data_IF_491404824608
#
_entry.id   IF_491404824608
#
_cell.length_a   1.000
_cell.length_b   1.000
_cell.length_c   1.000
_cell.angle_alpha   90.00
_cell.angle_beta   90.00
_cell.angle_gamma   90.00
#
_symmetry.space_group_name_H-M   'P 1'
#
loop_
_entity.id
_entity.type
_entity.pdbx_description
1 polymer ?
#
# COMPACT_ATOMS: atom_id res chain seq x y z
N UNK A 1 9.35 1.74 -3.89
CA UNK A 1 9.19 3.10 -4.94
C UNK A 1 8.89 4.28 -4.73
N UNK A 2 7.93 4.44 -3.39
CA UNK A 2 7.60 5.63 -2.64
C UNK A 2 8.00 5.97 -2.02
N UNK A 3 9.42 5.39 -1.25
CA UNK A 3 10.45 5.99 -0.51
C UNK A 3 11.51 7.25 -1.67
N UNK A 4 11.60 6.45 -3.01
CA UNK A 4 12.40 6.75 -3.79
C UNK A 4 11.55 8.19 -4.56
N UNK A 5 10.42 8.18 -4.92
CA UNK A 5 9.79 9.65 -5.16
C UNK A 5 9.28 10.94 -3.64
N UNK A 6 9.31 10.23 -2.91
CA UNK A 6 9.66 11.00 -1.64
C UNK A 6 11.32 11.95 -1.57
N UNK A 7 12.29 11.06 -1.72
CA UNK A 7 13.64 11.75 -1.57
C UNK A 7 14.12 12.12 -3.15
N UNK A 8 13.78 11.63 -4.27
CA UNK A 8 14.09 12.62 -5.83
C UNK A 8 12.89 14.22 -5.46
N UNK A 9 12.00 13.79 -5.29
CA UNK A 9 10.85 15.26 -5.68
C UNK A 9 11.17 16.06 -4.24
N UNK A 10 11.52 15.95 -3.13
CA UNK A 10 12.23 16.42 -2.07
C UNK A 10 13.60 17.27 -2.68
N UNK A 11 14.80 17.16 -2.87
CA UNK A 11 16.07 16.80 -3.39
C UNK A 11 15.41 17.94 -4.75
N UNK A 12 14.65 17.41 -6.05
CA UNK A 12 14.68 18.95 -7.20
C UNK A 12 13.88 19.77 -6.95
N UNK A 13 12.84 19.86 -5.99
CA UNK A 13 12.29 21.01 -5.07
C UNK A 13 13.41 21.91 -4.23
N UNK A 14 14.07 21.74 -3.67
CA UNK A 14 14.71 21.91 -2.88
C UNK A 14 16.10 22.68 -3.65
N UNK A 15 16.16 21.71 -5.02
CA UNK A 15 17.20 22.56 -6.19
C UNK A 15 16.90 23.60 -6.79
N UNK A 16 14.99 24.19 -6.80
CA UNK A 16 14.25 25.02 -7.68
C UNK A 16 15.10 24.47 -8.93
N UNK A 17 14.39 23.33 -9.76
CA UNK A 17 14.34 22.39 -10.57
C UNK A 17 13.24 21.71 -11.00
N UNK A 18 11.82 22.47 -10.97
CA UNK A 18 10.39 22.43 -10.93
C UNK A 18 10.09 21.53 -12.07
N UNK A 19 11.13 21.58 -13.88
CA UNK A 19 10.94 20.97 -14.52
C UNK A 19 11.10 19.50 -14.08
N UNK A 20 12.30 19.03 -13.46
CA UNK A 20 12.58 17.46 -12.83
C UNK A 20 11.98 16.98 -12.15
N UNK A 21 11.03 17.79 -10.98
CA UNK A 21 10.09 17.50 -10.42
C UNK A 21 8.98 16.95 -11.47
N UNK A 22 8.41 18.04 -12.07
CA UNK A 22 6.82 17.15 -12.82
C UNK A 22 7.54 15.75 -13.49
N UNK A 23 8.84 15.96 -14.30
CA UNK A 23 9.49 14.49 -14.86
C UNK A 23 9.14 13.42 -13.73
N UNK A 24 9.88 13.36 -12.60
CA UNK A 24 9.41 12.78 -11.52
C UNK A 24 8.29 12.24 -11.04
N UNK A 25 7.67 13.11 -10.94
CA UNK A 25 5.96 12.61 -10.16
C UNK A 25 5.10 12.01 -11.71
N UNK A 26 5.40 12.32 -12.72
CA UNK A 26 4.91 11.39 -14.24
C UNK A 26 5.25 10.21 -13.82
N UNK A 27 6.84 9.76 -14.05
CA UNK A 27 7.45 8.63 -14.28
C UNK A 27 7.20 7.87 -12.89
N UNK A 28 6.90 8.41 -11.82
CA UNK A 28 6.24 7.91 -10.46
C UNK A 28 5.00 6.99 -10.50
N UNK A 29 4.02 7.93 -10.76
CA UNK A 29 2.74 7.36 -11.24
C UNK A 29 2.42 6.70 -12.28
N UNK A 30 3.33 6.00 -13.69
CA UNK A 30 3.37 5.17 -14.08
C UNK A 30 4.02 4.18 -13.15
N UNK A 31 5.27 4.38 -12.97
CA UNK A 31 6.02 2.98 -12.56
C UNK A 31 4.78 2.53 -11.20
N UNK A 32 4.33 3.40 -10.34
CA UNK A 32 3.31 3.25 -9.02
C UNK A 32 2.04 2.39 -10.09
N UNK A 33 1.47 2.63 -10.72
CA UNK A 33 0.68 2.00 -11.54
C UNK A 33 1.07 0.71 -12.22
N UNK A 34 2.02 0.46 -12.21
CA UNK A 34 2.54 -0.44 -13.02
C UNK A 34 2.74 -1.98 -12.34
N UNK A 35 3.55 -1.46 -10.84
CA UNK A 35 4.05 -2.02 -10.13
C UNK A 35 2.31 -2.63 -9.03
N UNK A 36 1.63 -2.02 -9.25
CA UNK A 36 0.66 -2.25 -8.52
C UNK A 36 -0.21 -3.35 -9.65
N UNK A 37 -0.45 -3.44 -10.90
CA UNK A 37 -0.93 -4.56 -11.84
C UNK A 37 -0.22 -5.77 -11.52
N UNK A 38 1.54 -5.56 -11.29
CA UNK A 38 2.33 -6.50 -11.53
C UNK A 38 2.19 -7.29 -10.18
N UNK A 39 1.82 -6.75 -8.86
CA UNK A 39 1.36 -7.63 -7.80
C UNK A 39 -0.26 -7.96 -8.27
N UNK A 40 -0.96 -7.02 -8.41
CA UNK A 40 -2.53 -7.64 -8.88
C UNK A 40 -2.22 -9.17 -9.56
N UNK A 41 -1.40 -9.24 -10.78
CA UNK A 41 -1.21 -10.54 -11.61
C UNK A 41 -0.17 -11.57 -10.82
N UNK A 42 0.46 -11.24 -9.97
CA UNK A 42 0.99 -12.25 -9.20
C UNK A 42 0.43 -12.69 -8.15
N UNK A 43 -0.37 -11.98 -7.27
CA UNK A 43 -1.50 -12.41 -6.21
C UNK A 43 -2.72 -13.68 -7.12
N UNK A 44 -3.20 -12.56 -8.51
CA UNK A 44 -4.21 -13.69 -8.89
C UNK A 44 -4.03 -15.07 -8.96
N UNK A 45 -2.43 -15.52 -9.67
CA UNK A 45 -1.69 -16.62 -9.79
C UNK A 45 -1.53 -17.29 -8.72
N UNK A 46 -0.95 -16.59 -7.54
CA UNK A 46 -0.11 -17.06 -6.64
C UNK A 46 -0.72 -17.23 -5.07
N UNK A 47 -2.05 -16.55 -5.41
CA UNK A 47 -2.65 -16.78 -3.95
C UNK A 47 -2.32 -18.13 -3.21
N UNK A 48 -2.66 -19.25 -4.19
CA UNK A 48 -3.12 -20.47 -2.84
C UNK A 48 -1.65 -21.11 -2.79
N UNK A 49 -0.83 -20.92 -3.28
CA UNK A 49 0.44 -21.36 -3.29
C UNK A 49 0.95 -20.53 -1.86
N UNK A 50 1.17 -19.32 -1.67
CA UNK A 50 1.19 -18.64 -0.79
C UNK A 50 0.55 -19.00 0.05
N UNK A 51 -0.51 -19.67 0.16
CA UNK A 51 -1.03 -20.00 1.80
C UNK A 51 -0.61 -21.25 1.98
N UNK A 52 -0.37 -22.04 0.76
CA UNK A 52 -0.11 -23.99 0.93
C UNK A 52 1.36 -23.40 1.82
N UNK A 53 2.29 -22.67 1.01
CA UNK A 53 3.60 -22.57 1.95
C UNK A 53 3.55 -21.77 3.20
N UNK A 54 3.07 -21.00 3.68
CA UNK A 54 2.33 -20.49 5.16
C UNK A 54 1.87 -21.55 5.82
N UNK A 55 1.29 -22.71 5.32
CA UNK A 55 1.16 -24.37 6.02
C UNK A 55 -0.51 -23.65 7.05
N UNK A 56 -1.28 -23.50 5.87
CA UNK A 56 -2.68 -22.95 6.38
C UNK A 56 -3.58 -23.51 6.69
N UNK A 57 -4.71 -24.25 7.36
CA UNK A 57 -5.14 -25.08 7.60
C UNK A 57 -6.37 -25.31 6.37
N UNK A 58 -6.25 -26.72 5.88
CA UNK A 58 -6.96 -26.65 4.83
C UNK A 58 -8.74 -26.48 4.92
N UNK A 59 -9.24 -26.34 5.79
CA UNK A 59 -10.93 -25.86 6.17
C UNK A 59 -10.30 -24.31 5.85
N UNK A 60 -9.58 -23.86 5.35
CA UNK A 60 -9.51 -22.32 5.59
C UNK A 60 -8.88 -21.89 4.17
N UNK A 61 -7.93 -22.44 3.81
CA UNK A 61 -7.54 -21.99 2.25
C UNK A 61 -8.13 -21.69 1.52
N UNK A 62 -9.52 -22.10 1.32
CA UNK A 62 -10.25 -21.70 -0.02
C UNK A 62 -10.68 -20.43 0.32
N UNK A 63 -11.26 -19.75 1.69
CA UNK A 63 -12.37 -18.35 1.85
C UNK A 63 -10.65 -17.67 2.09
N UNK A 64 -9.41 -18.13 2.52
CA UNK A 64 -7.96 -16.84 2.85
C UNK A 64 -7.69 -16.91 1.27
N UNK A 65 -7.60 -17.79 0.43
CA UNK A 65 -7.04 -17.59 -1.10
C UNK A 65 -8.49 -16.52 -1.80
N UNK A 66 -9.41 -16.48 -1.56
CA UNK A 66 -10.55 -15.94 -1.89
C UNK A 66 -10.32 -14.53 -1.19
N UNK A 67 -10.03 -14.12 -0.20
CA UNK A 67 -9.65 -12.74 0.64
C UNK A 67 -8.32 -12.34 -0.41
N UNK A 68 -7.48 -12.78 -0.44
CA UNK A 68 -6.07 -12.54 -1.09
C UNK A 68 -6.63 -12.19 -2.37
N UNK A 69 -6.83 -13.03 -3.02
CA UNK A 69 -7.54 -12.26 -4.66
C UNK A 69 -7.98 -11.20 -4.60
N UNK A 70 -9.16 -11.19 -4.09
CA UNK A 70 -10.23 -9.92 -4.08
C UNK A 70 -8.80 -9.10 -3.41
N UNK A 71 -8.42 -8.83 -2.77
CA UNK A 71 -7.57 -7.90 -1.70
C UNK A 71 -6.06 -7.79 -2.87
N UNK A 72 -5.82 -8.36 -3.43
CA UNK A 72 -4.90 -8.33 -4.45
C UNK A 72 -5.48 -7.18 -5.87
N UNK A 73 -6.40 -6.81 -5.67
CA UNK A 73 -7.66 -6.26 -6.48
C UNK A 73 -6.98 -4.62 -6.35
N UNK A 74 -6.94 -4.90 -4.84
CA UNK A 74 -6.59 -3.23 -4.33
C UNK A 74 -5.13 -2.96 -4.61
N UNK A 75 -3.93 -3.69 -4.90
CA UNK A 75 -2.76 -3.48 -4.98
C UNK A 75 -2.58 -1.86 -6.05
N UNK A 76 -3.36 -1.90 -7.23
CA UNK A 76 -2.87 -0.79 -8.16
C UNK A 76 -3.77 0.61 -7.29
N UNK A 77 -4.36 0.71 -6.71
CA UNK A 77 -5.21 1.64 -5.67
C UNK A 77 -3.86 1.84 -4.77
N UNK A 78 -3.42 1.01 -4.05
CA UNK A 78 -2.66 1.08 -3.19
C UNK A 78 -1.23 1.93 -3.64
N UNK A 79 -0.50 0.95 -4.63
CA UNK A 79 0.07 1.72 -5.06
C UNK A 79 0.53 3.08 -5.73
N UNK A 80 -0.83 3.75 -6.42
CA UNK A 80 -1.22 5.14 -6.51
C UNK A 80 -1.46 6.04 -5.46
N UNK A 81 -2.11 5.60 -4.17
CA UNK A 81 -2.20 6.25 -3.10
C UNK A 81 -1.16 6.30 -2.34
N UNK A 82 0.30 5.34 -2.31
CA UNK A 82 1.15 5.91 -1.91
C UNK A 82 2.24 6.55 -2.61
N UNK A 83 2.19 6.55 -4.13
CA UNK A 83 2.51 7.41 -4.85
C UNK A 83 2.40 9.10 -4.22
N UNK A 84 0.83 9.21 -4.68
CA UNK A 84 0.38 10.62 -3.86
C UNK A 84 0.71 11.02 -2.46
N UNK A 85 1.21 10.21 -1.79
CA UNK A 85 1.57 10.52 -0.45
C UNK A 85 2.82 10.73 -0.08
N UNK A 86 3.43 10.21 -1.09
CA UNK A 86 5.22 10.55 -1.26
C UNK A 86 5.47 11.33 -2.15
N UNK A 87 4.85 12.00 -2.81
CA UNK A 87 4.51 13.44 -3.44
C UNK A 87 4.46 14.69 -2.56
N UNK A 88 3.01 14.60 -1.43
CA UNK A 88 2.35 15.60 -0.87
C UNK A 88 3.52 15.78 0.34
N UNK A 89 4.31 14.32 1.00
CA UNK A 89 4.84 14.44 1.97
C UNK A 89 6.39 15.08 1.76
N UNK A 90 7.05 14.97 0.92
CA UNK A 90 7.91 15.61 -0.02
C UNK A 90 7.94 16.87 -0.07
N UNK A 91 6.61 17.77 0.09
CA UNK A 91 6.60 19.05 -0.18
C UNK A 91 6.18 19.30 1.44
N UNK A 92 5.94 18.85 2.35
CA UNK A 92 5.57 19.14 3.95
C UNK A 92 4.30 19.29 3.45
N UNK A 93 3.52 18.59 2.79
CA UNK A 93 1.76 19.01 3.05
C UNK A 93 1.67 17.19 3.73
N UNK A 94 1.50 16.92 5.13
CA UNK A 94 1.11 15.42 5.52
C UNK A 94 -0.20 15.32 5.47
N UNK A 95 -0.77 16.88 5.58
CA UNK A 95 -2.05 16.65 6.21
C UNK A 95 -3.16 16.27 5.48
N UNK A 96 -2.86 16.41 4.15
CA UNK A 96 -3.58 16.33 3.18
C UNK A 96 -3.90 14.33 2.85
N UNK A 97 -2.88 13.94 2.58
CA UNK A 97 -2.93 12.49 2.63
C UNK A 97 -3.15 11.34 4.22
N UNK A 98 -3.00 12.39 5.09
CA UNK A 98 -4.18 11.86 6.20
C UNK A 98 -4.97 11.86 6.60
N UNK A 99 -5.93 13.17 5.67
CA UNK A 99 -7.38 13.29 5.85
C UNK A 99 -7.85 12.11 4.86
N UNK A 100 -7.32 12.21 3.63
CA UNK A 100 -7.59 11.69 2.73
C UNK A 100 -8.01 9.69 3.51
N UNK A 101 -6.73 9.55 3.79
CA UNK A 101 -6.63 8.27 4.60
C UNK A 101 -7.59 7.70 6.04
N UNK A 102 -7.93 8.68 7.04
CA UNK A 102 -8.51 8.78 7.57
C UNK A 102 -10.53 8.68 7.73
N UNK A 103 -10.65 9.39 5.80
CA UNK A 103 -11.94 9.08 5.29
C UNK A 103 -12.01 8.20 5.08
N UNK A 104 -11.05 7.51 4.18
CA UNK A 104 -11.24 6.34 3.62
C UNK A 104 -11.17 5.19 4.77
N UNK A 105 -10.29 4.93 5.93
CA UNK A 105 -10.84 4.15 6.43
C UNK A 105 -12.25 4.52 7.60
N UNK A 106 -13.10 5.00 7.58
CA UNK A 106 -14.11 5.13 8.33
C UNK A 106 -15.22 5.24 7.42
N UNK A 107 -15.11 5.12 5.96
CA UNK A 107 -15.71 4.42 5.00
C UNK A 107 -15.72 2.65 5.17
N UNK A 108 -13.92 2.58 4.79
CA UNK A 108 -14.15 0.66 5.14
C UNK A 108 -14.58 0.56 6.17
N UNK A 109 -14.75 1.33 7.49
CA UNK A 109 -15.24 0.20 8.72
C UNK A 109 -17.03 0.33 8.01
N UNK A 110 -17.48 1.26 7.82
CA UNK A 110 -18.70 1.20 7.10
C UNK A 110 -19.39 0.13 6.63
N UNK A 111 -18.37 -0.07 5.34
CA UNK A 111 -18.76 -0.94 4.62
C UNK A 111 -18.48 -2.22 4.65
N UNK A 112 -17.42 -2.71 5.84
CA UNK A 112 -16.88 -3.51 6.63
C UNK A 112 -18.38 -4.28 7.43
N UNK A 113 -19.56 -3.27 8.06
CA UNK A 113 -20.46 -3.72 8.71
C UNK A 113 -21.25 -4.10 7.78
N UNK A 114 -21.43 -2.88 6.71
CA UNK A 114 -22.54 -3.36 5.71
C UNK A 114 -22.04 -4.53 4.81
N UNK A 115 -20.70 -5.27 4.23
CA UNK A 115 -21.48 -6.07 3.91
C UNK A 115 -20.93 -7.83 4.40
N UNK A 116 -20.47 -7.44 5.71
CA UNK A 116 -20.53 -8.46 6.43
C UNK A 116 -21.83 -8.34 7.55
N UNK A 117 -23.02 -7.48 7.68
CA UNK A 117 -23.67 -7.70 8.70
C UNK A 117 -24.91 -8.03 7.71
N UNK A 118 -25.03 -7.01 6.60
CA UNK A 118 -26.48 -6.82 5.61
C UNK A 118 -26.16 -7.57 4.92
N UNK A 119 -25.40 -7.69 3.87
CA UNK A 119 -25.17 -8.61 2.95
C UNK A 119 -24.53 -9.93 3.28
N UNK A 120 -24.46 -10.18 4.87
CA UNK A 120 -23.54 -11.73 5.20
C UNK A 120 -22.41 -12.53 4.12
N UNK A 121 -21.57 -11.23 3.53
CA UNK A 121 -20.70 -11.75 2.72
C UNK A 121 -19.55 -12.33 3.48
N UNK A 122 -19.38 -12.47 4.76
CA UNK A 122 -18.01 -12.86 5.19
C UNK A 122 -17.28 -12.04 4.88
N UNK A 123 -16.35 -13.67 4.45
CA UNK A 123 -14.80 -13.04 4.39
C UNK A 123 -14.36 -12.31 2.80
N UNK A 124 -15.16 -12.80 2.10
CA UNK A 124 -15.33 -11.46 1.17
C UNK A 124 -15.58 -9.97 1.21
N UNK A 125 -16.85 -10.04 2.10
CA UNK A 125 -17.52 -8.77 2.35
C UNK A 125 -15.87 -7.79 2.86
N UNK A 126 -15.34 -8.48 4.25
CA UNK A 126 -14.35 -7.90 4.31
C UNK A 126 -13.06 -7.17 3.33
N UNK A 127 -12.94 -8.19 2.21
CA UNK A 127 -11.97 -8.05 1.15
C UNK A 127 -12.52 -6.85 0.19
N UNK A 128 -13.92 -6.76 -0.27
CA UNK A 128 -14.16 -5.99 -1.02
C UNK A 128 -14.60 -4.61 -0.08
N UNK A 129 -15.08 -4.75 0.91
CA UNK A 129 -14.87 -3.25 1.94
C UNK A 129 -13.28 -2.53 1.75
N UNK A 130 -12.48 -3.39 1.92
CA UNK A 130 -11.05 -2.91 2.00
C UNK A 130 -10.40 -2.28 0.33
N UNK A 131 -10.67 -3.41 -0.88
CA UNK A 131 -10.16 -2.78 -2.05
C UNK A 131 -11.05 -1.40 -2.29
N UNK A 132 -12.50 -1.45 -1.91
CA UNK A 132 -13.32 -0.25 -2.37
C UNK A 132 -12.70 1.08 -1.70
N UNK A 133 -12.26 1.05 -0.53
CA UNK A 133 -11.72 2.46 0.44
C UNK A 133 -10.59 2.39 -0.02
N UNK A 134 -9.66 1.70 -0.67
CA UNK A 134 -8.46 1.45 -1.23
C UNK A 134 -8.09 2.29 -2.67
N UNK A 135 -9.44 2.12 -3.24
CA UNK A 135 -9.53 3.20 -4.79
C UNK A 135 -10.33 4.39 -4.50
N UNK A 136 -11.19 4.31 -3.41
CA UNK A 136 -11.68 5.71 -3.22
C UNK A 136 -10.57 6.84 -2.51
N UNK A 137 -9.24 6.09 -1.53
CA UNK A 137 -8.30 6.74 -1.43
C UNK A 137 -7.27 7.06 -2.49
N UNK A 138 -7.18 6.14 -3.64
CA UNK A 138 -6.34 6.31 -4.67
C UNK A 138 -7.12 7.26 -5.24
N UNK A 139 -8.47 7.75 -5.66
CA UNK A 139 -9.53 8.53 -6.55
C UNK A 139 -8.80 10.10 -5.93
N UNK A 140 -9.06 10.36 -4.50
CA UNK A 140 -8.97 11.22 -3.98
C UNK A 140 -7.61 12.24 -3.63
N UNK A 141 -6.64 11.03 -3.29
CA UNK A 141 -5.30 11.79 -3.52
C UNK A 141 -5.02 11.90 -5.06
N UNK A 142 -5.17 11.40 -6.12
CA UNK A 142 -5.33 11.97 -7.19
C UNK A 142 -6.28 13.27 -7.70
N UNK A 143 -7.27 13.49 -7.21
CA UNK A 143 -8.09 14.73 -7.54
C UNK A 143 -6.94 15.69 -6.51
N UNK A 144 -6.50 15.47 -4.96
CA UNK A 144 -5.69 16.68 -4.72
C UNK A 144 -4.52 16.82 -5.36
N UNK A 145 -3.98 15.84 -6.20
CA UNK A 145 -2.37 15.93 -6.87
C UNK A 145 -3.04 17.02 -8.18
N UNK A 146 -3.81 16.58 -8.85
CA UNK A 146 -4.57 17.44 -9.95
C UNK A 146 -5.05 18.98 -9.79
N UNK A 147 -5.65 19.01 -8.39
CA UNK A 147 -5.29 20.26 -7.76
C UNK A 147 -4.05 21.16 -7.02
N UNK A 148 -3.39 20.14 -6.71
CA UNK A 148 -1.88 20.95 -6.27
C UNK A 148 -0.81 21.75 -7.02
N UNK A 149 -0.22 22.86 -5.87
CA UNK A 149 0.49 23.56 -6.94
C UNK A 149 1.18 22.97 -7.82
N UNK A 150 1.66 24.12 -8.77
CA UNK A 150 1.74 23.72 -10.48
C UNK A 150 3.29 23.00 -10.58
N UNK A 151 3.84 22.92 -9.12
CA UNK A 151 5.36 21.97 -9.33
C UNK A 151 5.18 20.86 -9.14
N UNK A 152 4.27 20.52 -8.76
CA UNK A 152 3.17 18.80 -8.13
C UNK A 152 2.42 18.35 -8.19
N UNK A 153 1.77 19.31 -9.35
CA UNK A 153 0.79 18.97 -10.16
C UNK A 153 0.61 17.57 -10.97
N UNK A 154 -0.03 16.92 -10.74
CA UNK A 154 -0.18 15.78 -11.84
C UNK A 154 -1.07 15.97 -13.25
N UNK A 155 -0.65 15.92 -14.47
CA UNK A 155 -1.68 16.33 -15.40
C UNK A 155 -1.84 15.30 -16.26
N UNK A 156 -2.48 14.17 -16.73
CA UNK A 156 -3.18 12.99 -16.97
C UNK A 156 -2.08 12.98 -18.25
N UNK A 157 -2.70 14.21 -19.06
CA UNK A 157 -2.28 14.82 -20.33
C UNK A 157 -0.92 15.17 -20.71
N UNK A 158 0.23 14.99 -19.85
CA UNK A 158 1.52 15.16 -19.70
C UNK A 158 2.16 13.52 -19.23
N UNK A 159 1.04 12.74 -18.88
CA UNK A 159 1.50 11.38 -18.65
C UNK A 159 2.83 10.29 -19.76
N UNK A 160 4.05 10.81 -19.27
CA UNK A 160 4.91 10.24 -19.69
C UNK A 160 5.99 9.46 -18.83
N UNK A 161 6.44 8.08 -19.50
CA UNK A 161 7.61 7.89 -18.62
C UNK A 161 8.83 8.10 -19.11
N UNK A 162 9.87 9.01 -18.27
CA UNK A 162 10.80 9.68 -18.62
C UNK A 162 12.44 8.26 -17.77
N UNK A 163 12.91 7.85 -18.82
CA UNK A 163 13.84 6.56 -18.34
C UNK A 163 14.61 6.63 -17.53
N UNK A 164 15.43 8.21 -17.75
CA UNK A 164 16.51 8.41 -16.57
C UNK A 164 15.72 8.56 -15.17
N UNK A 165 14.62 9.51 -15.12
CA UNK A 165 13.93 9.46 -13.83
C UNK A 165 13.68 8.40 -13.72
N UNK A 166 13.21 7.45 -13.85
CA UNK A 166 12.48 5.82 -13.67
C UNK A 166 13.70 4.95 -13.20
N UNK A 167 15.11 4.99 -14.00
CA UNK A 167 15.87 4.73 -13.38
C UNK A 167 16.67 4.90 -12.06
N UNK A 168 16.57 6.17 -11.52
CA UNK A 168 17.15 6.90 -10.84
C UNK A 168 15.77 6.30 -9.56
N UNK A 169 15.01 6.42 -10.07
CA UNK A 169 13.75 6.09 -8.74
C UNK A 169 13.92 4.78 -8.51
N UNK A 170 14.03 4.04 -9.64
CA UNK A 170 14.33 2.28 -9.41
C UNK A 170 15.30 1.95 -8.98
N UNK A 171 16.43 2.98 -8.77
CA UNK A 171 17.92 2.82 -8.08
C UNK A 171 17.67 2.58 -6.39
N UNK A 172 17.14 3.95 -6.51
CA UNK A 172 16.91 4.35 -4.76
C UNK A 172 15.99 3.69 -3.91
N UNK A 173 14.74 3.75 -4.63
CA UNK A 173 13.69 2.75 -4.15
C UNK A 173 13.98 1.16 -3.85
N UNK A 174 14.57 0.72 -4.68
CA UNK A 174 15.07 -0.91 -4.87
C UNK A 174 15.60 -1.48 -3.33
N UNK A 175 16.45 -0.72 -3.22
CA UNK A 175 17.41 -1.12 -2.27
C UNK A 175 16.36 -0.82 -0.62
N UNK A 176 16.21 0.02 -0.96
CA UNK A 176 15.02 0.04 0.85
C UNK A 176 14.02 -0.38 0.53
N UNK A 177 13.42 -1.21 -0.64
CA UNK A 177 12.29 -1.94 -1.06
C UNK A 177 12.68 -3.49 -0.29
N UNK A 178 14.05 -3.75 -0.60
CA UNK A 178 15.03 -4.62 -0.20
C UNK A 178 15.19 -5.09 0.91
N UNK A 179 15.48 -3.87 1.97
CA UNK A 179 15.68 -3.80 3.18
C UNK A 179 14.06 -4.29 4.03
N UNK A 180 13.23 -3.51 3.57
CA UNK A 180 12.22 -3.63 4.02
C UNK A 180 11.54 -4.98 4.32
N UNK A 181 11.87 -5.74 2.83
CA UNK A 181 11.07 -7.39 2.71
C UNK A 181 12.27 -8.14 3.41
N UNK A 182 13.63 -7.98 3.72
CA UNK A 182 13.86 -8.65 4.78
C UNK A 182 13.10 -8.96 6.26
N UNK A 183 12.85 -7.92 6.48
CA UNK A 183 12.54 -8.14 8.05
C UNK A 183 10.89 -8.71 7.80
N UNK A 184 10.03 -8.30 6.36
CA UNK A 184 8.15 -8.71 6.12
C UNK A 184 9.10 -10.42 6.50
N UNK A 185 10.50 -11.00 5.83
CA UNK A 185 10.35 -12.25 5.37
C UNK A 185 10.85 -12.86 7.12
N UNK A 186 11.62 -11.99 7.63
CA UNK A 186 11.79 -12.73 8.66
C UNK A 186 10.38 -12.78 10.15
N UNK A 187 9.39 -11.48 10.09
CA UNK A 187 8.26 -11.87 10.68
C UNK A 187 7.63 -13.05 9.96
N UNK A 188 7.37 -13.42 8.55
CA UNK A 188 6.77 -14.62 8.16
C UNK A 188 7.47 -15.95 8.25
N UNK A 189 8.70 -15.76 8.56
CA UNK A 189 9.28 -16.80 9.15
C UNK A 189 9.09 -17.64 10.68
N UNK A 190 9.08 -16.61 11.31
CA UNK A 190 8.18 -16.72 12.89
C UNK A 190 7.22 -16.82 12.73
N UNK A 191 5.93 -15.78 11.86
CA UNK A 191 4.74 -16.48 11.80
C UNK A 191 4.36 -18.01 11.23
N UNK A 192 5.37 -18.33 10.77
CA UNK A 192 4.86 -19.91 10.50
C UNK A 192 5.42 -20.71 11.43
N UNK A 193 6.54 -20.32 12.19
CA UNK A 193 6.81 -21.17 13.56
C UNK A 193 5.50 -20.98 14.63
N UNK A 194 5.07 -19.99 15.36
CA UNK A 194 3.89 -19.84 15.61
C UNK A 194 2.85 -20.82 15.25
N UNK A 195 2.55 -20.20 14.24
CA UNK A 195 1.40 -21.52 13.58
C UNK A 195 1.74 -23.26 13.46
N UNK A 196 2.81 -23.35 14.06
CA UNK A 196 2.77 -24.96 14.23
C UNK A 196 2.72 -25.32 16.04
N UNK A 197 2.09 -24.22 16.86
CA UNK A 197 1.58 -24.10 18.05
C UNK A 197 -0.16 -24.35 17.72
N UNK A 198 -0.47 -24.75 19.38
CA UNK A 198 -1.82 -24.74 19.61
C UNK A 198 -3.09 -23.55 19.20
N UNK A 199 -3.98 -24.04 18.79
CA UNK A 199 -4.51 -22.66 18.45
C UNK A 199 -5.19 -21.61 19.41
N UNK A 200 -5.22 -21.52 20.57
CA UNK A 200 -5.06 -21.18 22.06
C UNK A 200 -3.26 -20.10 21.82
N UNK A 201 -2.51 -20.45 21.64
CA UNK A 201 -0.92 -19.73 21.42
C UNK A 201 -1.32 -18.79 20.31
N UNK A 202 -1.22 -19.46 18.83
CA UNK A 202 -1.77 -18.49 18.27
C UNK A 202 -2.68 -17.52 18.13
N UNK A 203 -3.32 -17.28 19.06
CA UNK A 203 -4.99 -16.54 19.13
C UNK A 203 -4.29 -15.68 20.34
N UNK A 204 -3.26 -16.16 21.40
CA UNK A 204 -2.66 -15.40 22.12
C UNK A 204 -1.55 -14.49 21.47
N UNK A 205 -0.80 -15.35 20.48
CA UNK A 205 0.28 -14.33 20.10
C UNK A 205 -0.07 -12.93 19.10
N UNK A 206 -1.11 -13.27 18.19
CA UNK A 206 -1.87 -12.28 17.46
C UNK A 206 -2.53 -11.29 18.16
N UNK A 207 -2.99 -11.39 19.60
CA UNK A 207 -3.66 -10.67 20.59
C UNK A 207 -2.19 -9.64 21.11
N UNK A 208 -0.93 -10.55 21.21
CA UNK A 208 0.18 -9.85 21.50
C UNK A 208 0.73 -8.98 20.76
N UNK A 209 0.55 -9.25 19.23
CA UNK A 209 1.28 -8.73 18.66
C UNK A 209 0.83 -7.42 17.71
N UNK A 210 -0.68 -7.71 18.26
CA UNK A 210 -1.68 -6.43 17.43
C UNK A 210 -1.38 -5.60 18.38
N UNK A 211 -1.29 -5.84 20.12
CA UNK A 211 -1.19 -4.99 21.16
C UNK A 211 0.50 -4.01 21.28
N UNK A 212 1.70 -4.90 20.95
CA UNK A 212 3.06 -4.59 20.21
C UNK A 212 2.74 -3.33 19.40
N UNK A 213 2.12 -3.65 18.24
CA UNK A 213 2.20 -2.80 16.69
C UNK A 213 1.69 -1.27 17.53
N UNK A 214 0.95 -1.25 18.37
CA UNK A 214 0.06 -0.07 18.85
C UNK A 214 1.02 0.64 19.64
N UNK A 215 2.21 -0.06 20.28
CA UNK A 215 3.06 1.13 21.13
C UNK A 215 3.98 0.88 20.28
N UNK A 216 4.27 0.07 18.82
CA UNK A 216 5.21 0.90 18.06
C UNK A 216 4.94 2.08 16.96
N UNK A 217 3.71 1.50 16.70
CA UNK A 217 2.91 3.02 15.73
C UNK A 217 3.45 4.49 16.45
N UNK A 218 3.00 4.42 17.96
CA UNK A 218 3.17 5.70 18.89
C UNK A 218 4.50 6.12 18.79
N UNK A 219 5.33 5.41 18.86
CA UNK A 219 7.19 5.52 19.14
C UNK A 219 7.59 5.60 17.39
N UNK A 220 6.84 5.15 16.72
CA UNK A 220 7.05 5.61 15.45
C UNK A 220 6.88 7.15 15.02
N UNK A 221 5.71 7.51 15.22
CA UNK A 221 5.30 8.93 14.99
C UNK A 221 6.48 9.97 15.94
N UNK A 222 6.92 9.87 16.34
CA UNK A 222 7.96 10.17 16.98
C UNK A 222 9.42 10.23 16.32
N UNK A 223 9.66 9.41 15.79
CA UNK A 223 11.22 9.26 14.55
C UNK A 223 10.80 9.72 13.60
#
# INVERSE_FOLDING_TARGET
VSGGVNVMTAQYIGAKKDKDVREVVHSAAWMCALMGVILLLFGQVFSKLILEVMKTKEELIDGAALYLRIYFLGMPALGIYNFGNAVFSAVGDTKKPVYILAFSGVVNILLNLFFVIVCRLSVAGVAIASVTSQYMSAVLIMIALMKADERIRFSPKYLKLYPDKAKDLFKLGFPAGIQNAIFQFANLFVQVGVNSFDAVIVEGNSAATNADALVYDVMAAFY
#
